data_IF_047798613314
#
_entry.id   IF_047798613314
#
_cell.length_a   1.000
_cell.length_b   1.000
_cell.length_c   1.000
_cell.angle_alpha   90.00
_cell.angle_beta   90.00
_cell.angle_gamma   90.00
#
_symmetry.space_group_name_H-M   'P 1'
#
loop_
_entity.id
_entity.type
_entity.pdbx_description
1 polymer ?
#
# COMPACT_ATOMS: atom_id res chain seq x y z
N UNK A 1 27.16 3.71 -5.09
CA UNK A 1 26.32 4.61 -5.07
C UNK A 1 25.64 5.55 -4.09
N UNK A 2 25.46 6.67 -3.98
CA UNK A 2 25.18 7.56 -3.36
C UNK A 2 23.45 8.04 -3.71
N UNK A 3 22.90 7.98 -2.48
CA UNK A 3 21.37 8.57 -3.35
C UNK A 3 20.72 9.73 -2.56
N UNK A 4 19.91 10.61 -2.90
CA UNK A 4 19.25 11.41 -3.07
C UNK A 4 17.71 11.67 -2.86
N UNK A 5 17.18 11.86 -1.31
CA UNK A 5 16.09 12.15 -1.11
C UNK A 5 15.23 13.40 -1.60
N UNK A 6 14.61 13.63 -2.52
CA UNK A 6 13.76 14.91 -2.68
C UNK A 6 12.05 14.82 -2.19
N UNK A 7 11.21 15.34 -1.20
CA UNK A 7 10.63 15.33 -0.53
C UNK A 7 9.35 16.65 -1.34
N UNK A 8 8.35 16.54 -2.10
CA UNK A 8 7.62 17.66 -2.52
C UNK A 8 6.44 17.68 -1.45
N UNK A 9 5.75 18.21 0.14
CA UNK A 9 4.70 18.32 0.24
C UNK A 9 3.63 19.25 -0.21
N UNK A 10 2.29 18.74 -0.55
CA UNK A 10 1.23 19.49 -0.87
C UNK A 10 0.44 18.88 0.06
N UNK A 11 -1.22 20.22 0.32
CA UNK A 11 -1.66 19.76 1.07
C UNK A 11 -2.60 18.43 0.59
N UNK A 12 -2.44 18.45 -0.46
CA UNK A 12 -3.64 17.13 -1.19
C UNK A 12 -2.65 15.72 -0.55
N UNK A 13 -1.71 15.99 -1.25
CA UNK A 13 -0.78 14.74 -2.15
C UNK A 13 1.02 15.24 -1.65
N UNK A 14 1.45 14.57 -1.15
CA UNK A 14 3.25 14.39 -0.76
C UNK A 14 3.45 13.60 -1.75
N UNK A 15 4.68 13.84 -1.95
CA UNK A 15 5.37 13.28 -3.45
C UNK A 15 6.67 12.88 -3.00
N UNK A 16 8.08 11.79 -2.94
CA UNK A 16 8.94 11.68 -3.00
C UNK A 16 9.89 10.97 -4.33
N UNK A 17 11.09 11.87 -4.29
CA UNK A 17 11.73 11.31 -5.21
C UNK A 17 13.22 10.55 -4.51
N UNK A 18 13.61 9.80 -4.86
CA UNK A 18 14.79 8.96 -5.23
C UNK A 18 16.09 9.14 -6.24
N UNK A 19 17.22 10.22 -6.19
CA UNK A 19 17.96 9.87 -7.41
C UNK A 19 19.12 9.46 -6.69
N UNK A 20 20.00 9.20 -7.84
CA UNK A 20 21.15 9.04 -7.93
C UNK A 20 22.54 9.58 -8.03
N UNK A 21 23.61 9.98 -8.04
CA UNK A 21 24.66 10.60 -7.86
C UNK A 21 24.68 11.36 -9.56
N UNK A 22 24.56 10.87 -10.54
CA UNK A 22 24.15 11.39 -12.19
C UNK A 22 22.36 11.88 -11.76
N UNK A 23 21.67 12.05 -11.21
CA UNK A 23 20.63 12.57 -10.96
C UNK A 23 19.74 11.66 -11.57
N UNK A 24 19.86 10.65 -11.85
CA UNK A 24 18.80 9.73 -12.95
C UNK A 24 17.60 9.17 -11.54
N UNK A 25 16.32 9.05 -12.15
CA UNK A 25 15.44 8.14 -11.38
C UNK A 25 15.53 7.46 -10.87
N UNK A 26 15.68 6.31 -9.61
CA UNK A 26 15.81 5.53 -9.12
C UNK A 26 14.38 5.17 -8.67
N UNK A 27 13.46 6.24 -7.54
CA UNK A 27 12.03 5.58 -7.41
C UNK A 27 11.46 6.69 -7.30
N UNK A 28 10.17 6.53 -7.30
CA UNK A 28 9.04 7.40 -6.63
C UNK A 28 8.33 7.15 -5.86
N UNK A 29 7.67 7.90 -5.14
CA UNK A 29 6.72 7.77 -4.04
C UNK A 29 5.76 8.72 -3.60
N UNK A 30 4.39 8.31 -3.80
CA UNK A 30 3.29 9.08 -3.67
C UNK A 30 2.63 8.71 -2.46
N UNK A 31 1.44 9.34 -1.68
CA UNK A 31 0.44 9.22 -0.95
C UNK A 31 0.05 10.85 -0.39
N UNK A 32 -1.17 10.61 0.08
CA UNK A 32 -1.76 11.58 0.32
C UNK A 32 -1.80 12.12 1.51
N UNK A 33 -1.36 13.44 1.86
CA UNK A 33 -1.05 14.66 2.01
C UNK A 33 -1.80 14.29 4.21
N UNK A 34 -3.56 15.03 4.08
CA UNK A 34 -4.18 15.05 5.09
C UNK A 34 -3.56 15.57 6.30
N UNK A 35 -4.00 15.50 7.48
CA UNK A 35 -3.91 15.96 8.79
C UNK A 35 -2.36 16.34 9.53
N UNK A 36 -1.39 15.09 9.15
CA UNK A 36 -0.60 14.37 9.15
C UNK A 36 0.43 14.33 8.59
N UNK A 37 1.50 15.68 7.78
CA UNK A 37 2.22 15.98 7.21
C UNK A 37 3.63 15.09 7.50
N UNK A 38 4.34 14.74 8.72
CA UNK A 38 5.00 13.96 8.60
C UNK A 38 5.10 12.51 8.57
N UNK A 39 3.75 11.78 9.09
CA UNK A 39 3.72 10.34 8.43
C UNK A 39 3.62 10.62 6.79
N UNK A 40 3.10 11.75 6.71
CA UNK A 40 3.05 11.54 4.78
C UNK A 40 4.40 11.88 3.88
N UNK A 41 5.04 12.26 4.51
CA UNK A 41 6.24 12.49 4.12
C UNK A 41 7.09 10.72 4.83
N UNK A 42 7.10 10.25 5.51
CA UNK A 42 7.49 8.70 6.22
C UNK A 42 7.11 7.83 4.81
N UNK A 43 5.80 8.13 4.60
CA UNK A 43 5.34 6.88 3.73
C UNK A 43 5.65 7.58 1.89
N UNK A 44 5.50 8.46 1.72
CA UNK A 44 5.96 9.16 0.63
C UNK A 44 7.34 8.31 -0.01
N UNK A 45 8.33 8.85 1.00
CA UNK A 45 9.52 8.35 1.15
C UNK A 45 10.25 6.98 1.17
N UNK A 46 9.00 5.90 1.98
CA UNK A 46 9.50 4.52 2.05
C UNK A 46 8.61 3.79 0.23
N UNK A 47 7.82 4.61 -0.30
CA UNK A 47 6.80 4.10 -1.43
C UNK A 47 8.40 4.41 -2.66
N UNK A 48 8.82 5.64 -2.50
CA UNK A 48 9.88 5.87 -3.27
C UNK A 48 11.06 5.04 -3.01
N UNK A 49 11.55 4.50 -2.22
CA UNK A 49 12.82 3.20 -1.43
C UNK A 49 12.28 1.91 -1.93
N UNK A 50 11.18 1.95 -1.69
CA UNK A 50 10.45 0.84 -2.54
C UNK A 50 10.64 0.45 -3.64
N UNK A 51 10.17 1.41 -4.99
CA UNK A 51 10.07 1.65 -6.27
C UNK A 51 11.73 1.77 -6.29
N UNK A 52 13.07 2.41 -5.60
CA UNK A 52 14.20 2.50 -6.05
C UNK A 52 14.95 1.38 -6.15
N UNK A 53 14.56 0.21 -4.94
CA UNK A 53 14.89 -1.21 -5.14
C UNK A 53 14.18 -2.00 -6.14
N UNK A 54 13.40 -1.63 -6.46
CA UNK A 54 12.86 -2.45 -7.90
C UNK A 54 13.52 -2.00 -9.21
N UNK A 55 14.07 -0.90 -9.39
CA UNK A 55 14.74 0.02 -10.49
C UNK A 55 15.83 -0.82 -10.36
N UNK A 56 16.90 -0.76 -9.28
CA UNK A 56 17.62 -1.32 -8.94
C UNK A 56 18.25 -2.94 -9.61
N UNK A 57 16.91 -3.48 -9.43
CA UNK A 57 16.81 -5.05 -9.60
C UNK A 57 17.13 -5.39 -11.52
N UNK A 58 16.31 -4.59 -11.59
CA UNK A 58 15.71 -4.19 -13.19
C UNK A 58 17.27 -4.60 -13.91
N UNK A 59 17.71 -2.81 -13.41
CA UNK A 59 18.96 -2.88 -13.85
C UNK A 59 20.33 -3.63 -13.91
N UNK A 60 19.92 -4.06 -12.97
CA UNK A 60 21.29 -5.59 -12.62
C UNK A 60 20.51 -6.84 -13.54
N UNK A 61 19.52 -7.00 -14.12
CA UNK A 61 18.87 -8.34 -14.71
C UNK A 61 19.70 -7.84 -16.48
N UNK A 62 19.07 -6.55 -16.18
CA UNK A 62 19.06 -6.18 -18.06
C UNK A 62 20.34 -5.81 -17.95
N UNK A 63 21.30 -6.42 -17.58
CA UNK A 63 22.81 -6.09 -18.11
C UNK A 63 23.24 -7.48 -18.49
N UNK A 64 22.46 -8.50 -18.24
CA UNK A 64 22.78 -10.21 -18.64
C UNK A 64 21.56 -10.08 -19.86
N UNK A 65 21.98 -9.95 -20.76
CA UNK A 65 21.51 -9.95 -22.48
C UNK A 65 21.08 -11.99 -22.93
N UNK A 66 20.22 -11.87 -22.74
CA UNK A 66 18.88 -12.93 -23.36
C UNK A 66 18.21 -13.53 -22.28
N UNK A 67 17.16 -13.18 -21.68
CA UNK A 67 16.68 -13.77 -20.56
C UNK A 67 14.99 -12.50 -20.38
N UNK A 68 15.39 -11.10 -21.37
CA UNK A 68 14.22 -10.23 -21.03
C UNK A 68 13.15 -10.26 -20.96
N UNK A 69 12.50 -11.06 -21.61
CA UNK A 69 10.87 -11.29 -21.45
C UNK A 69 10.69 -12.22 -19.86
N UNK A 70 11.17 -13.10 -20.00
CA UNK A 70 10.86 -13.96 -18.43
C UNK A 70 11.52 -13.67 -16.98
N UNK A 71 12.32 -12.53 -17.32
CA UNK A 71 12.57 -11.74 -16.22
C UNK A 71 11.70 -10.44 -15.60
N UNK A 72 11.28 -9.96 -16.51
CA UNK A 72 10.37 -8.95 -16.61
C UNK A 72 9.40 -9.35 -16.19
N UNK A 73 8.62 -10.37 -16.51
CA UNK A 73 7.47 -11.23 -16.15
C UNK A 73 7.54 -11.73 -14.55
N UNK A 74 8.90 -12.01 -14.30
CA UNK A 74 8.59 -12.53 -13.09
C UNK A 74 9.57 -11.37 -11.88
N UNK A 75 10.04 -10.10 -12.94
CA UNK A 75 9.72 -9.04 -11.92
C UNK A 75 8.55 -8.26 -12.01
N UNK A 76 7.71 -8.03 -12.90
CA UNK A 76 6.23 -7.73 -12.65
C UNK A 76 5.92 -8.68 -11.47
N UNK A 77 5.67 -10.24 -11.62
CA UNK A 77 5.10 -11.32 -10.63
C UNK A 77 5.54 -10.59 -9.00
N UNK A 78 6.94 -10.31 -9.00
CA UNK A 78 7.37 -10.26 -7.68
C UNK A 78 6.96 -8.84 -6.94
N UNK A 79 7.10 -7.68 -8.18
CA UNK A 79 6.33 -6.58 -7.53
C UNK A 79 4.90 -6.63 -7.19
N UNK A 80 3.71 -7.22 -7.97
CA UNK A 80 2.35 -7.25 -7.48
C UNK A 80 2.62 -8.21 -6.31
N UNK A 81 3.22 -9.17 -6.34
CA UNK A 81 2.83 -10.11 -4.73
C UNK A 81 3.60 -9.26 -3.84
N UNK A 82 4.84 -8.47 -3.75
CA UNK A 82 5.16 -7.82 -2.89
C UNK A 82 4.17 -6.26 -2.53
N UNK A 83 2.93 -6.03 -3.33
CA UNK A 83 2.23 -4.95 -2.89
C UNK A 83 0.84 -5.47 -2.17
N UNK A 84 0.73 -6.69 -2.71
CA UNK A 84 -0.03 -7.52 -1.84
C UNK A 84 0.01 -7.48 -0.64
N UNK A 85 1.42 -8.19 -0.37
CA UNK A 85 1.49 -8.61 0.95
C UNK A 85 1.42 -6.93 1.92
N UNK A 86 2.41 -5.92 0.97
CA UNK A 86 1.96 -4.74 1.76
C UNK A 86 0.76 -4.48 2.53
N UNK A 87 -0.10 -4.26 1.48
CA UNK A 87 -1.64 -4.29 1.59
C UNK A 87 -2.08 -5.19 2.66
N UNK A 88 -2.23 -5.95 2.54
CA UNK A 88 -2.27 -7.42 3.46
C UNK A 88 -1.60 -7.00 5.47
N UNK A 89 -0.64 -6.16 5.41
CA UNK A 89 0.19 -5.82 6.56
C UNK A 89 -0.56 -4.37 6.96
N UNK A 90 -0.96 -3.80 6.03
CA UNK A 90 -1.24 -2.43 6.32
C UNK A 90 -2.69 -2.51 6.70
N UNK A 91 -3.66 -3.95 6.37
CA UNK A 91 -4.69 -4.29 6.28
C UNK A 91 -5.05 -4.82 7.99
N UNK A 92 -3.97 -5.75 8.47
CA UNK A 92 -4.02 -5.66 9.81
C UNK A 92 -3.48 -4.98 10.91
N UNK A 93 -2.76 -4.20 10.59
CA UNK A 93 -2.26 -2.53 11.15
C UNK A 93 -3.65 -2.04 11.70
N UNK A 94 -4.67 -1.88 10.38
CA UNK A 94 -6.08 -1.03 10.36
C UNK A 94 -6.95 -1.69 11.17
N UNK A 95 -6.96 -3.30 10.54
CA UNK A 95 -7.88 -3.94 12.06
C UNK A 95 -7.84 -4.02 13.49
N UNK A 96 -6.07 -4.36 13.66
CA UNK A 96 -5.55 -4.08 15.20
C UNK A 96 -6.19 -2.60 15.80
N UNK A 97 -5.74 -1.65 14.83
CA UNK A 97 -6.47 -0.63 15.12
C UNK A 97 -7.90 -0.25 15.46
N UNK A 98 -8.91 -0.31 14.49
CA UNK A 98 -10.33 -0.52 14.97
C UNK A 98 -10.94 -1.37 16.07
N UNK A 99 -10.04 -2.39 16.27
CA UNK A 99 -10.15 -3.19 17.27
C UNK A 99 -9.71 -2.66 18.74
N UNK A 100 -9.24 -2.02 18.79
CA UNK A 100 -8.87 -1.12 19.55
C UNK A 100 -9.10 -0.03 20.32
N UNK A 101 -10.05 0.73 19.20
CA UNK A 101 -11.12 1.50 19.37
C UNK A 101 -12.77 1.19 20.00
N UNK A 102 -12.61 0.04 20.07
CA UNK A 102 -14.00 -0.49 20.16
C UNK A 102 -13.76 -0.10 22.09
N UNK A 103 -14.09 0.32 22.52
CA UNK A 103 -13.80 0.66 23.96
C UNK A 103 -14.35 2.02 24.39
N UNK A 104 -14.72 2.25 25.43
CA UNK A 104 -15.70 2.74 26.34
C UNK A 104 -16.85 2.94 26.48
N UNK A 105 -17.96 3.58 27.16
CA UNK A 105 -19.50 3.23 27.44
C UNK A 105 -20.01 3.16 26.22
N UNK A 106 -19.55 3.93 25.08
CA UNK A 106 -20.22 3.61 23.24
C UNK A 106 -20.60 2.55 23.39
N UNK A 107 -19.43 1.10 23.50
CA UNK A 107 -19.80 0.26 23.30
C UNK A 107 -20.34 -0.63 24.52
N UNK A 108 -20.49 -0.35 25.23
CA UNK A 108 -20.47 -1.08 26.86
C UNK A 108 -21.81 -2.32 26.21
N UNK A 109 -22.64 -2.19 25.44
CA UNK A 109 -23.65 -3.21 25.44
C UNK A 109 -23.36 -4.00 24.14
N UNK A 110 -22.87 -3.47 23.27
CA UNK A 110 -22.26 -4.25 21.84
C UNK A 110 -20.83 -4.53 21.96
N UNK A 111 -19.99 -4.27 22.29
CA UNK A 111 -18.54 -4.51 22.20
C UNK A 111 -18.12 -5.70 21.24
N UNK A 112 -18.70 -6.63 22.00
CA UNK A 112 -18.15 -8.28 21.35
C UNK A 112 -18.99 -7.99 19.84
N UNK A 113 -20.32 -7.81 19.57
CA UNK A 113 -20.96 -7.88 18.50
C UNK A 113 -20.17 -7.16 17.45
N UNK A 114 -19.75 -5.51 17.30
CA UNK A 114 -19.29 -4.72 17.18
C UNK A 114 -17.73 -5.44 16.35
N UNK A 115 -16.89 -6.20 17.21
CA UNK A 115 -15.93 -6.53 17.19
C UNK A 115 -15.83 -7.76 16.48
N UNK A 116 -16.66 -8.63 16.20
CA UNK A 116 -17.05 -9.77 15.50
C UNK A 116 -17.59 -9.26 14.10
N UNK A 117 -18.05 -8.06 14.06
CA UNK A 117 -18.78 -7.34 12.46
C UNK A 117 -17.30 -7.09 11.97
N UNK A 118 -16.57 -6.24 12.58
CA UNK A 118 -15.45 -5.90 12.12
C UNK A 118 -14.18 -6.73 11.62
N UNK A 119 -14.11 -7.87 12.46
CA UNK A 119 -13.13 -8.63 12.15
C UNK A 119 -13.93 -10.05 10.69
N UNK A 120 -15.13 -9.82 10.77
CA UNK A 120 -16.01 -9.97 8.97
C UNK A 120 -15.42 -9.35 8.12
N UNK A 121 -15.67 -8.25 7.92
CA UNK A 121 -15.47 -6.92 7.01
C UNK A 121 -13.88 -6.89 6.84
N UNK A 122 -12.90 -7.24 7.90
CA UNK A 122 -11.39 -7.17 7.23
C UNK A 122 -11.39 -8.72 7.21
N UNK A 123 -11.97 -9.82 7.20
CA UNK A 123 -11.87 -10.90 6.87
C UNK A 123 -12.38 -10.94 5.42
N UNK A 124 -13.35 -10.91 4.78
CA UNK A 124 -13.95 -10.41 3.15
C UNK A 124 -13.02 -9.41 2.64
N UNK A 125 -12.37 -8.83 3.17
CA UNK A 125 -11.41 -7.48 2.65
C UNK A 125 -10.05 -8.24 2.21
N UNK A 126 -9.18 -9.88 3.06
CA UNK A 126 -8.61 -9.67 2.75
C UNK A 126 -8.85 -11.24 1.84
N UNK A 127 -10.13 -11.42 1.91
CA UNK A 127 -10.24 -12.81 0.44
C UNK A 127 -10.49 -12.05 -0.88
N UNK A 128 -10.90 -10.60 -0.85
CA UNK A 128 -10.90 -9.91 -1.95
C UNK A 128 -9.43 -9.73 -2.81
N UNK A 129 -8.51 -9.15 -1.72
CA UNK A 129 -7.41 -8.56 -2.10
C UNK A 129 -6.58 -9.18 -3.35
N UNK A 130 -6.03 -10.37 -3.00
CA UNK A 130 -5.37 -11.20 -4.24
C UNK A 130 -6.25 -10.91 -5.59
N UNK A 131 -6.96 -10.76 -5.97
CA UNK A 131 -7.60 -10.60 -7.06
C UNK A 131 -7.48 -9.21 -7.73
N UNK A 132 -7.38 -8.13 -6.64
CA UNK A 132 -7.02 -6.58 -6.80
C UNK A 132 -5.58 -6.47 -7.52
N UNK A 133 -4.87 -7.56 -7.13
CA UNK A 133 -3.18 -7.77 -7.13
C UNK A 133 -2.67 -8.42 -8.28
N UNK A 134 -3.85 -8.82 -9.08
CA UNK A 134 -3.67 -10.31 -10.18
C UNK A 134 -2.85 -9.55 -11.56
N UNK A 135 -2.11 -9.58 -12.25
CA UNK A 135 -1.61 -9.41 -13.61
C UNK A 135 -2.27 -8.71 -14.58
N UNK A 136 -3.96 -8.80 -14.78
CA UNK A 136 -4.57 -8.07 -15.25
C UNK A 136 -5.54 -7.18 -14.80
N UNK A 137 -5.60 -7.00 -13.45
CA UNK A 137 -6.00 -6.31 -12.55
C UNK A 137 -6.09 -4.55 -12.99
N UNK A 138 -7.37 -4.54 -13.09
CA UNK A 138 -7.66 -2.80 -13.30
C UNK A 138 -7.80 -2.47 -11.88
N UNK A 139 -6.70 -1.45 -11.79
CA UNK A 139 -6.67 -0.59 -10.34
C UNK A 139 -6.63 0.79 -10.80
N UNK A 140 -7.75 1.13 -10.05
CA UNK A 140 -8.58 2.55 -9.84
C UNK A 140 -7.46 4.03 -9.54
N UNK A 141 -6.04 2.71 -8.02
CA UNK A 141 -6.02 3.87 -7.14
C UNK A 141 -4.67 2.97 -6.87
N UNK A 142 -3.54 3.55 -6.50
CA UNK A 142 -2.19 2.64 -5.73
C UNK A 142 -2.19 3.38 -4.14
N UNK A 143 -3.34 3.79 -3.72
CA UNK A 143 -3.49 4.26 -2.54
C UNK A 143 -4.02 3.22 -1.40
N UNK A 144 -3.27 2.87 -0.51
CA UNK A 144 -4.25 1.98 0.61
C UNK A 144 -5.32 2.58 0.61
N UNK A 145 -5.35 3.63 1.29
CA UNK A 145 -6.80 4.16 2.13
C UNK A 145 -7.72 4.21 1.11
N UNK A 146 -7.66 4.62 0.09
CA UNK A 146 -8.60 4.33 -1.37
C UNK A 146 -9.27 3.10 -1.89
N UNK A 147 -8.00 2.15 -1.75
CA UNK A 147 -8.20 0.50 -1.88
C UNK A 147 -9.39 -0.01 -1.04
N UNK A 148 -8.73 0.23 -0.04
CA UNK A 148 -9.37 -0.45 1.98
C UNK A 148 -10.24 0.20 2.03
N UNK A 149 -10.38 1.68 1.96
CA UNK A 149 -11.86 2.71 2.31
C UNK A 149 -12.92 2.70 1.28
N UNK A 150 -12.53 2.07 0.06
CA UNK A 150 -14.00 2.10 -1.14
C UNK A 150 -14.57 0.57 -0.92
N UNK A 151 -13.67 -0.70 -0.85
CA UNK A 151 -14.08 -1.96 -0.44
C UNK A 151 -15.05 -1.84 1.12
N UNK A 152 -14.54 -1.25 2.10
CA UNK A 152 -14.03 -1.35 3.63
C UNK A 152 -16.15 -1.08 3.60
N UNK A 153 -16.40 0.12 3.43
CA UNK A 153 -18.20 0.68 3.07
C UNK A 153 -18.75 -0.09 2.59
N UNK A 154 -18.60 -0.81 1.80
CA UNK A 154 -19.67 -1.59 0.73
C UNK A 154 -19.92 -3.22 1.69
N UNK A 155 -18.35 -3.37 2.12
CA UNK A 155 -18.69 -4.69 3.24
C UNK A 155 -19.75 -4.66 4.41
N UNK A 156 -19.05 -3.23 5.05
CA UNK A 156 -19.47 -3.01 6.43
C UNK A 156 -20.85 -2.57 6.13
N UNK A 157 -21.11 -1.93 4.84
CA UNK A 157 -22.99 -2.09 4.45
C UNK A 157 -23.47 -3.85 4.63
N UNK A 158 -23.12 -4.49 4.17
CA UNK A 158 -23.70 -5.98 3.97
C UNK A 158 -23.77 -6.89 5.46
N UNK A 159 -22.58 -6.67 6.26
CA UNK A 159 -22.48 -7.32 7.37
C UNK A 159 -23.14 -6.61 8.37
N UNK A 160 -23.86 -5.00 8.64
CA UNK A 160 -24.49 -5.05 9.22
C UNK A 160 -25.86 -5.14 9.40
N UNK A 161 -26.56 -5.46 7.95
CA UNK A 161 -27.44 -5.69 7.53
C UNK A 161 -28.01 -7.14 9.10
#
# INVERSE_FOLDING_TARGET
MKTFVGIDLGSTTTKAVILDENKDILGRGITNSRSNYDTACRVASQEAQIDARFTLFRREFDAERGLDDKVEEFLADLERSFRLEQFLEQLDDLEETCLRQVKGERFAKNADAVKAALKEVFGRLRGEAPAMYAPDADRKSDFFRDIAGSRYLALAEEVAR
#
